data_IF_107991946937
#
_entry.id   IF_107991946937
#
_cell.length_a   1.000
_cell.length_b   1.000
_cell.length_c   1.000
_cell.angle_alpha   90.00
_cell.angle_beta   90.00
_cell.angle_gamma   90.00
#
_symmetry.space_group_name_H-M   'P 1'
#
loop_
_entity.id
_entity.type
_entity.pdbx_description
1 polymer ?
#
# COMPACT_ATOMS: atom_id res chain seq x y z
N UNK A 1 -14.44 11.45 -1.02
CA UNK A 1 -13.63 11.92 0.20
C UNK A 1 -12.99 10.71 0.86
N UNK A 2 -13.20 9.65 0.14
CA UNK A 2 -12.32 8.27 0.81
C UNK A 2 -11.02 7.97 0.62
N UNK A 3 -10.75 8.57 -0.83
CA UNK A 3 -9.04 8.34 -1.33
C UNK A 3 -8.23 8.56 -0.21
N UNK A 4 -8.41 10.40 0.17
CA UNK A 4 -7.44 10.64 1.03
C UNK A 4 -6.93 9.99 2.21
N UNK A 5 -8.06 9.39 2.73
CA UNK A 5 -7.73 8.74 4.30
C UNK A 5 -7.08 7.72 4.16
N UNK A 6 -7.62 6.60 2.77
CA UNK A 6 -6.84 5.60 2.72
C UNK A 6 -5.38 5.63 2.09
N UNK A 7 -5.06 6.91 1.24
CA UNK A 7 -3.60 7.50 1.01
C UNK A 7 -3.20 7.30 2.22
N UNK A 8 -3.29 8.11 3.28
CA UNK A 8 -2.67 8.57 4.56
C UNK A 8 -2.16 7.18 5.50
N UNK A 9 -3.60 6.43 5.60
CA UNK A 9 -2.87 5.26 6.15
C UNK A 9 -2.36 4.05 5.75
N UNK A 10 -2.29 4.09 4.10
CA UNK A 10 -1.10 3.57 3.20
C UNK A 10 0.09 3.72 3.20
N UNK A 11 0.36 5.38 3.46
CA UNK A 11 1.65 6.03 3.64
C UNK A 11 2.26 5.80 5.13
N UNK A 12 1.72 6.02 6.47
CA UNK A 12 1.71 5.65 7.49
C UNK A 12 2.43 3.79 7.64
N UNK A 13 1.63 3.20 7.39
CA UNK A 13 1.90 1.62 7.12
C UNK A 13 3.15 1.60 6.29
N UNK A 14 3.54 2.17 5.02
CA UNK A 14 4.76 2.44 4.73
C UNK A 14 5.84 3.10 5.42
N UNK A 15 5.91 3.38 6.23
CA UNK A 15 6.92 3.91 7.19
C UNK A 15 7.17 2.89 7.91
N UNK A 16 6.42 2.24 8.63
CA UNK A 16 6.69 1.19 9.65
C UNK A 16 7.48 0.19 8.41
N UNK A 17 6.92 -0.25 7.25
CA UNK A 17 7.66 -1.49 6.76
C UNK A 17 8.87 -0.61 6.25
N UNK A 18 9.31 0.12 5.46
CA UNK A 18 10.38 0.59 5.40
C UNK A 18 11.56 0.43 6.30
N UNK A 19 11.48 0.88 8.04
CA UNK A 19 11.53 0.62 9.01
C UNK A 19 11.91 -0.90 9.08
N UNK A 20 10.98 -1.67 9.38
CA UNK A 20 10.51 -3.10 9.73
C UNK A 20 11.44 -3.83 8.59
N UNK A 21 11.76 -3.67 7.27
CA UNK A 21 12.18 -4.49 6.33
C UNK A 21 13.70 -3.89 5.41
N UNK A 22 14.12 -2.72 6.04
CA UNK A 22 15.48 -2.05 6.04
C UNK A 22 15.17 -1.34 4.78
N UNK A 23 14.40 -0.67 4.20
CA UNK A 23 14.43 0.18 2.99
C UNK A 23 14.26 -0.60 1.85
N UNK A 24 12.53 -0.83 1.89
CA UNK A 24 11.85 -1.33 0.88
C UNK A 24 11.35 -0.42 0.15
N UNK A 25 11.32 -0.40 -1.33
CA UNK A 25 10.41 1.05 -2.46
C UNK A 25 8.77 0.77 -2.11
N UNK A 26 8.56 1.74 -2.75
CA UNK A 26 6.71 1.80 -2.49
C UNK A 26 6.37 1.04 -3.57
N UNK A 27 6.82 0.71 -4.44
CA UNK A 27 6.19 -0.52 -5.80
C UNK A 27 6.21 -2.00 -5.19
N UNK A 28 7.40 -2.39 -3.95
CA UNK A 28 7.64 -3.79 -3.72
C UNK A 28 6.74 -3.67 -2.15
N UNK A 29 6.60 -2.88 -1.32
CA UNK A 29 5.48 -2.00 -0.03
C UNK A 29 3.47 -3.03 -1.28
N UNK A 30 3.80 -2.28 -2.12
CA UNK A 30 2.46 -2.14 -3.14
C UNK A 30 2.35 -3.40 -3.46
N UNK A 31 3.15 -4.28 -4.20
CA UNK A 31 3.43 -5.53 -4.69
C UNK A 31 3.21 -6.59 -3.26
N UNK A 32 3.75 -6.64 -2.86
CA UNK A 32 3.50 -7.13 -1.28
C UNK A 32 2.01 -6.84 -0.52
N UNK A 33 1.58 -5.91 -0.58
CA UNK A 33 0.48 -5.60 -0.10
C UNK A 33 -1.30 -5.94 -0.62
N UNK A 34 -0.44 -6.36 -2.41
CA UNK A 34 -1.48 -6.75 -3.36
C UNK A 34 -1.47 -8.17 -3.03
N UNK A 35 -0.72 -8.56 -2.70
CA UNK A 35 -0.41 -9.94 -2.58
C UNK A 35 -1.10 -10.99 -1.26
N UNK A 36 -1.49 -9.81 -0.20
CA UNK A 36 -1.81 -10.48 1.32
C UNK A 36 -3.49 -10.26 0.89
N UNK A 37 -3.39 -11.59 1.37
CA UNK A 37 -5.22 -12.16 1.28
C UNK A 37 -6.29 -11.61 2.07
N UNK A 38 -5.76 -10.68 3.22
CA UNK A 38 -6.63 -10.20 4.24
C UNK A 38 -6.55 -9.24 3.83
N UNK A 39 -6.49 -8.36 2.53
CA UNK A 39 -6.08 -6.93 2.16
C UNK A 39 -7.91 -6.89 1.08
N UNK A 40 -8.42 -6.02 1.67
CA UNK A 40 -9.89 -5.74 1.42
C UNK A 40 -9.83 -5.42 -0.19
N UNK A 41 -10.88 -5.36 -0.94
CA UNK A 41 -10.91 -5.75 -2.74
C UNK A 41 -10.69 -4.08 -3.04
N UNK A 42 -11.04 -3.18 -1.80
CA UNK A 42 -11.11 -1.49 -1.90
C UNK A 42 -9.30 -0.80 -1.97
N UNK A 43 -8.57 -1.87 -1.06
CA UNK A 43 -7.05 -1.55 -1.13
C UNK A 43 -6.48 -2.12 -2.36
N UNK A 44 -6.83 -3.26 -2.90
CA UNK A 44 -6.49 -3.97 -3.89
C UNK A 44 -6.77 -2.78 -5.27
N UNK A 45 -7.85 -2.23 -4.90
CA UNK A 45 -8.25 -1.35 -6.36
C UNK A 45 -7.10 -0.02 -5.97
N UNK A 46 -7.11 0.37 -4.89
CA UNK A 46 -6.33 1.48 -4.94
C UNK A 46 -4.19 0.99 -5.05
N UNK A 47 -4.61 0.46 -4.87
CA UNK A 47 -2.81 -0.44 -5.64
C UNK A 47 -3.00 -0.30 -7.11
N UNK A 48 -4.10 -1.11 -7.63
CA UNK A 48 -3.56 -1.06 -8.54
C UNK A 48 -4.02 -0.08 -9.67
N UNK A 49 -4.98 1.57 -9.41
CA UNK A 49 -5.04 2.35 -9.93
C UNK A 49 -3.38 3.31 -9.53
N UNK A 50 -2.77 2.90 -8.52
CA UNK A 50 -1.21 3.40 -8.20
C UNK A 50 -0.43 2.73 -9.37
N UNK A 51 -0.72 1.43 -9.36
CA UNK A 51 0.52 0.99 -9.84
C UNK A 51 0.27 0.81 -12.02
N UNK A 52 -0.84 1.39 -12.06
CA UNK A 52 -0.92 2.04 -13.10
C UNK A 52 -0.47 3.45 -13.79
N UNK A 53 -0.18 4.13 -12.96
CA UNK A 53 0.42 5.60 -13.58
C UNK A 53 2.05 5.40 -13.71
#
# INVERSE_FOLDING_TARGET
>A
MHHGKALESLTNHYKEWVDAYGGISWQDFLDRLSRMQETGSWVKEVIAVELKK
#
